data_IF_700565435634
#
_entry.id   IF_700565435634
#
_cell.length_a   1.000
_cell.length_b   1.000
_cell.length_c   1.000
_cell.angle_alpha   90.00
_cell.angle_beta   90.00
_cell.angle_gamma   90.00
#
_symmetry.space_group_name_H-M   'P 1'
#
loop_
_entity.id
_entity.type
_entity.pdbx_description
1 polymer ?
#
# COMPACT_ATOMS: atom_id res chain seq x y z
N UNK A 1 -1.11 -16.41 14.83
CA UNK A 1 -0.72 -14.75 14.80
C UNK A 1 -1.02 -14.38 13.50
N UNK A 2 -2.05 -13.33 13.47
CA UNK A 2 -2.87 -13.09 12.11
C UNK A 2 -2.05 -11.97 11.91
N UNK A 3 -1.46 -11.10 12.80
CA UNK A 3 -1.07 -9.81 12.27
C UNK A 3 -0.33 -9.53 11.72
N UNK A 4 1.07 -10.50 11.97
CA UNK A 4 2.32 -10.50 11.69
C UNK A 4 2.70 -10.14 10.03
N UNK A 5 1.76 -11.05 9.50
CA UNK A 5 1.67 -11.33 7.96
C UNK A 5 0.81 -10.38 7.33
N UNK A 6 -0.56 -9.67 7.88
CA UNK A 6 -1.13 -8.42 7.33
C UNK A 6 -0.10 -7.58 7.40
N UNK A 7 0.57 -6.90 8.63
CA UNK A 7 1.84 -6.13 8.79
C UNK A 7 2.66 -5.84 8.00
N UNK A 8 3.45 -6.97 7.49
CA UNK A 8 4.57 -7.26 6.32
C UNK A 8 3.69 -6.60 5.37
N UNK A 9 2.47 -6.80 5.12
CA UNK A 9 2.07 -7.10 3.82
C UNK A 9 1.67 -5.89 3.00
N UNK A 10 0.85 -5.01 4.38
CA UNK A 10 0.84 -3.91 4.40
C UNK A 10 1.97 -2.26 4.19
N UNK A 11 3.63 -3.12 4.72
CA UNK A 11 4.43 -2.13 4.49
C UNK A 11 4.61 -0.67 5.05
N UNK A 12 3.59 -0.74 5.80
CA UNK A 12 3.80 0.92 6.42
C UNK A 12 4.84 1.50 6.09
N UNK A 13 6.06 1.34 6.88
CA UNK A 13 6.94 1.96 6.87
C UNK A 13 7.75 1.97 5.59
N UNK A 14 7.62 0.86 4.67
CA UNK A 14 7.84 1.66 3.27
C UNK A 14 7.13 2.88 2.74
N UNK A 15 6.05 2.14 2.74
CA UNK A 15 4.87 3.38 2.30
C UNK A 15 5.22 4.93 2.76
N UNK A 16 5.69 5.04 4.43
CA UNK A 16 5.69 6.67 4.60
C UNK A 16 6.39 7.49 3.44
N UNK A 17 7.23 7.37 3.12
CA UNK A 17 8.10 7.98 2.13
C UNK A 17 7.61 8.27 0.89
N UNK A 18 7.04 7.50 0.60
CA UNK A 18 5.93 7.42 -0.63
C UNK A 18 5.08 8.42 -0.31
N UNK A 19 4.14 8.41 0.73
CA UNK A 19 2.89 8.80 1.11
C UNK A 19 3.69 10.22 1.57
N UNK A 20 4.79 10.95 1.78
CA UNK A 20 4.94 12.20 2.03
C UNK A 20 5.49 12.82 0.85
N UNK A 21 6.17 12.12 -0.36
CA UNK A 21 6.19 12.62 -1.94
C UNK A 21 5.17 12.85 -2.47
N UNK A 22 4.15 11.95 -2.16
CA UNK A 22 2.52 12.17 -2.97
C UNK A 22 2.07 13.44 -2.49
N UNK A 23 2.26 13.64 -0.68
CA UNK A 23 1.38 14.80 -0.10
C UNK A 23 2.74 15.96 -0.07
N UNK A 24 3.60 16.25 -1.07
CA UNK A 24 4.25 17.07 -0.26
C UNK A 24 3.48 18.85 -1.24
N UNK A 25 3.13 19.63 -0.47
CA UNK A 25 3.00 20.57 -0.99
C UNK A 25 1.22 21.18 -0.63
N UNK A 26 1.10 19.92 0.22
CA UNK A 26 -0.43 19.60 0.54
C UNK A 26 -0.71 20.14 1.99
N UNK A 27 -1.56 21.22 2.07
CA UNK A 27 -2.17 22.08 3.39
C UNK A 27 -2.12 20.68 4.37
N UNK A 28 -1.91 21.10 5.72
CA UNK A 28 -1.90 20.41 6.60
C UNK A 28 -3.34 19.93 6.83
N UNK A 29 -4.44 20.49 6.45
CA UNK A 29 -5.87 20.41 7.37
C UNK A 29 -6.42 19.17 6.19
N UNK A 30 -5.86 19.49 4.80
CA UNK A 30 -6.50 18.90 3.50
C UNK A 30 -5.87 17.48 4.00
N UNK A 31 -4.70 16.91 4.37
CA UNK A 31 -3.56 16.12 4.36
C UNK A 31 -4.19 14.92 5.71
N UNK A 32 -4.49 15.74 6.51
CA UNK A 32 -5.28 15.12 7.63
C UNK A 32 -6.43 14.55 6.95
N UNK A 33 -7.27 14.96 6.24
CA UNK A 33 -8.61 14.13 5.62
C UNK A 33 -8.18 13.26 4.90
N UNK A 34 -6.99 13.66 3.98
CA UNK A 34 -6.62 12.70 2.74
C UNK A 34 -6.27 11.33 3.73
N UNK A 35 -5.48 11.53 4.74
CA UNK A 35 -5.18 10.35 5.41
C UNK A 35 -6.17 8.99 6.15
N UNK A 36 -7.63 10.02 6.09
CA UNK A 36 -8.42 9.27 6.84
C UNK A 36 -9.32 8.76 5.59
N UNK A 37 -9.43 9.64 4.28
CA UNK A 37 -9.92 8.76 3.28
C UNK A 37 -9.43 7.74 3.14
N UNK A 38 -8.23 7.98 2.50
CA UNK A 38 -7.01 6.78 2.24
C UNK A 38 -7.24 5.59 3.22
N UNK A 39 -7.53 5.80 4.42
CA UNK A 39 -7.33 4.67 5.22
C UNK A 39 -9.12 3.66 5.34
N UNK A 40 -9.95 4.70 5.10
CA UNK A 40 -11.20 4.22 4.99
C UNK A 40 -11.52 3.68 3.53
N UNK A 41 -10.86 4.11 2.42
CA UNK A 41 -11.05 3.30 1.45
C UNK A 41 -10.18 2.15 1.32
N UNK A 42 -9.00 2.03 1.78
CA UNK A 42 -7.85 0.64 2.21
C UNK A 42 -8.69 -0.20 2.97
N UNK A 43 -9.59 0.30 4.02
CA UNK A 43 -10.49 -0.33 4.64
C UNK A 43 -11.42 -1.02 3.97
N UNK A 44 -12.25 -0.27 3.36
CA UNK A 44 -13.27 -1.16 2.56
C UNK A 44 -13.27 -2.18 1.64
N UNK A 45 -12.14 -1.92 1.07
CA UNK A 45 -11.46 -2.65 0.05
C UNK A 45 -10.83 -4.16 0.66
N UNK A 46 -10.26 -3.84 1.74
CA UNK A 46 -9.92 -5.21 2.52
C UNK A 46 -11.13 -5.63 3.37
N UNK A 47 -12.17 -5.41 3.57
CA UNK A 47 -13.06 -6.21 4.44
C UNK A 47 -13.67 -6.42 3.61
N UNK A 48 -13.84 -5.78 1.75
CA UNK A 48 -14.69 -6.43 0.80
C UNK A 48 -13.74 -7.75 0.22
N UNK A 49 -12.29 -8.00 0.49
CA UNK A 49 -11.47 -8.99 0.41
C UNK A 49 -11.53 -9.84 1.13
N UNK A 50 -11.58 -9.18 2.04
CA UNK A 50 -12.11 -10.49 3.53
C UNK A 50 -13.26 -11.33 3.50
N UNK A 51 -14.27 -10.74 2.74
CA UNK A 51 -15.61 -11.60 2.90
C UNK A 51 -15.65 -12.03 1.27
N UNK A 52 -15.34 -11.75 0.45
CA UNK A 52 -15.43 -12.38 -1.23
C UNK A 52 -13.95 -12.62 -1.88
N UNK A 53 -13.04 -12.34 -1.27
CA UNK A 53 -11.72 -12.33 -1.90
C UNK A 53 -11.48 -13.72 -2.82
N UNK A 54 -11.91 -15.29 -2.03
CA UNK A 54 -11.67 -16.04 -2.77
C UNK A 54 -12.93 -16.28 -3.48
N UNK A 55 -14.37 -15.85 -3.46
CA UNK A 55 -15.50 -15.88 -4.76
C UNK A 55 -14.59 -15.10 -5.95
N UNK A 56 -14.32 -13.65 -5.70
CA UNK A 56 -13.75 -13.07 -6.89
C UNK A 56 -12.70 -14.35 -7.28
N UNK A 57 -12.12 -14.65 -6.85
CA UNK A 57 -10.62 -14.96 -7.07
C UNK A 57 -11.27 -16.30 -8.52
N UNK A 58 -12.21 -17.09 -7.55
CA UNK A 58 -13.02 -18.40 -8.23
C UNK A 58 -13.09 -17.63 -9.25
N UNK A 59 -14.57 -16.51 -9.63
CA UNK A 59 -15.23 -16.22 -10.84
C UNK A 59 -14.41 -15.44 -11.59
N UNK A 60 -13.52 -14.60 -11.55
CA UNK A 60 -12.74 -14.34 -12.69
C UNK A 60 -11.68 -15.67 -13.39
N UNK A 61 -11.53 -17.18 -12.69
CA UNK A 61 -10.69 -17.59 -13.19
C UNK A 61 -9.00 -17.30 -12.80
N UNK A 62 -8.74 -16.39 -11.79
CA UNK A 62 -7.30 -15.76 -11.55
C UNK A 62 -6.92 -16.47 -10.10
N UNK A 63 -5.69 -17.04 -10.26
CA UNK A 63 -4.74 -17.33 -9.29
C UNK A 63 -4.55 -16.46 -8.13
N UNK A 64 -4.48 -16.26 -7.02
CA UNK A 64 -3.19 -15.19 -6.02
C UNK A 64 -1.96 -15.22 -6.59
N UNK A 65 -1.38 -16.02 -7.47
CA UNK A 65 -0.13 -15.85 -8.47
C UNK A 65 -0.66 -14.76 -9.42
N UNK A 66 -1.09 -14.92 -10.35
CA UNK A 66 -1.80 -13.69 -11.15
C UNK A 66 -2.04 -12.84 -10.47
N UNK A 67 -2.64 -12.81 -9.70
CA UNK A 67 -2.99 -11.21 -8.85
C UNK A 67 -1.67 -10.60 -8.53
N UNK A 68 -0.65 -11.54 -7.61
CA UNK A 68 1.24 -11.10 -7.41
C UNK A 68 1.54 -10.55 -8.24
N UNK A 69 1.50 -11.11 -9.48
CA UNK A 69 2.43 -10.80 -10.49
C UNK A 69 1.92 -9.73 -10.95
N UNK A 70 0.34 -9.48 -11.40
CA UNK A 70 -0.17 -8.04 -12.07
C UNK A 70 0.15 -6.84 -10.59
N UNK A 71 -0.06 -7.39 -9.60
CA UNK A 71 0.02 -6.15 -8.60
C UNK A 71 1.49 -5.96 -8.48
N UNK A 72 2.26 -6.52 -8.88
CA UNK A 72 4.02 -6.66 -8.65
C UNK A 72 4.11 -5.41 -9.87
N UNK A 73 3.92 -6.08 -11.13
CA UNK A 73 3.83 -4.94 -12.37
C UNK A 73 3.49 -3.78 -11.82
N UNK A 74 2.19 -3.17 -11.44
CA UNK A 74 2.03 -1.84 -10.97
C UNK A 74 2.43 -1.13 -10.42
N UNK A 75 3.15 -2.05 -8.75
CA UNK A 75 3.99 -1.55 -8.37
C UNK A 75 5.14 -1.22 -8.83
N UNK A 76 6.05 -1.68 -9.86
CA UNK A 76 7.05 -1.60 -10.73
C UNK A 76 6.89 -0.44 -11.37
N UNK A 77 6.09 -0.18 -11.77
CA UNK A 77 5.58 0.54 -12.97
C UNK A 77 5.38 2.27 -12.21
N UNK A 78 4.62 1.86 -10.78
CA UNK A 78 4.43 3.15 -9.91
C UNK A 78 6.07 3.82 -9.60
N UNK A 79 6.54 2.87 -9.16
CA UNK A 79 8.43 3.00 -8.19
C UNK A 79 9.27 3.47 -9.42
N UNK A 80 9.03 3.17 -10.60
CA UNK A 80 9.99 3.85 -11.32
C UNK A 80 9.72 5.00 -11.88
N UNK A 81 7.91 5.19 -12.28
CA UNK A 81 7.65 6.52 -12.34
C UNK A 81 8.07 7.49 -11.18
N UNK A 82 7.85 6.99 -10.26
CA UNK A 82 8.50 8.07 -8.97
C UNK A 82 10.15 8.59 -9.23
N UNK A 83 10.91 7.72 -9.47
CA UNK A 83 12.14 7.13 -9.55
C UNK A 83 12.86 8.25 -10.76
N UNK A 84 11.96 8.76 -11.85
CA UNK A 84 12.46 8.98 -12.92
C UNK A 84 11.68 10.20 -13.19
N UNK A 85 10.66 10.39 -12.36
CA UNK A 85 9.82 11.72 -12.86
C UNK A 85 9.61 12.64 -11.54
N UNK A 86 10.06 12.30 -10.35
CA UNK A 86 9.41 13.02 -9.10
C UNK A 86 9.78 14.65 -9.08
N UNK A 87 10.42 15.09 -10.06
CA UNK A 87 10.82 16.60 -10.31
C UNK A 87 9.79 17.44 -10.82
N UNK A 88 8.83 16.46 -12.09
CA UNK A 88 8.29 17.39 -12.73
C UNK A 88 6.78 17.36 -12.16
N UNK A 89 6.54 16.65 -11.16
CA UNK A 89 5.08 16.40 -10.45
C UNK A 89 5.04 17.71 -9.76
N UNK A 90 4.53 18.90 -10.33
CA UNK A 90 3.54 19.84 -10.09
C UNK A 90 2.38 19.35 -10.00
N UNK A 91 1.75 18.76 -9.58
CA UNK A 91 0.51 17.80 -9.41
C UNK A 91 -0.85 18.95 -9.03
N UNK A 92 -1.33 19.19 -10.25
CA UNK A 92 -2.84 20.10 -10.44
C UNK A 92 -3.14 19.86 -9.10
N UNK A 93 -3.42 20.25 -8.07
CA UNK A 93 -4.32 20.19 -6.75
C UNK A 93 -5.87 19.60 -6.88
N UNK A 94 -6.02 19.43 -7.95
CA UNK A 94 -7.87 19.49 -8.07
C UNK A 94 -8.01 17.80 -8.31
N UNK A 95 -6.77 17.07 -8.71
CA UNK A 95 -6.89 15.36 -8.76
C UNK A 95 -6.44 14.78 -7.05
N UNK A 96 -7.87 14.12 -7.11
CA UNK A 96 -7.60 13.54 -5.89
C UNK A 96 -6.79 12.84 -5.47
N UNK A 97 -5.85 12.95 -5.00
CA UNK A 97 -4.87 12.48 -4.36
C UNK A 97 -5.20 11.71 -3.58
N UNK A 98 -6.14 11.37 -2.79
CA UNK A 98 -6.78 10.55 -1.42
C UNK A 98 -6.78 9.44 -1.42
N UNK A 99 -7.58 9.08 -2.85
CA UNK A 99 -8.45 8.00 -2.87
C UNK A 99 -7.87 6.59 -3.41
N UNK A 100 -7.22 7.16 -4.88
CA UNK A 100 -6.01 6.41 -5.43
C UNK A 100 -4.81 7.65 -5.84
N UNK A 101 -3.48 7.14 -5.34
CA UNK A 101 -3.36 5.72 -5.61
C UNK A 101 -2.55 5.92 -3.80
N UNK A 102 -3.45 6.53 -2.78
CA UNK A 102 -2.89 6.09 -1.54
C UNK A 102 -3.79 5.40 -0.83
N UNK A 103 -4.59 4.99 -1.27
CA UNK A 103 -5.74 3.82 -0.11
C UNK A 103 -5.43 2.58 -1.16
N UNK A 104 -5.30 2.75 -2.67
CA UNK A 104 -5.19 1.58 -3.53
C UNK A 104 -4.03 2.26 -4.61
N UNK A 105 -2.68 1.37 -4.88
CA UNK A 105 -1.91 0.24 -4.37
C UNK A 105 -1.37 0.33 -3.13
N UNK A 106 -0.98 1.88 -2.65
CA UNK A 106 -0.05 2.07 -1.70
C UNK A 106 -0.47 1.30 0.13
N UNK A 107 -1.99 1.21 0.27
CA UNK A 107 -1.61 0.73 2.02
C UNK A 107 -2.66 -0.93 1.46
N UNK A 108 -3.48 -0.87 0.48
CA UNK A 108 -4.45 -1.95 0.21
C UNK A 108 -3.88 -2.52 -1.03
N UNK A 109 -2.33 -2.47 -1.19
CA UNK A 109 -1.78 -3.54 -2.35
C UNK A 109 -2.00 -4.92 -2.77
N UNK A 110 -1.56 -5.47 -3.76
CA UNK A 110 -1.89 -7.10 -4.26
C UNK A 110 -1.09 -7.62 -2.82
N UNK A 111 -0.27 -7.53 -2.42
CA UNK A 111 0.53 -8.16 -0.93
C UNK A 111 -0.58 -8.52 0.25
N UNK A 112 -0.66 -6.94 0.17
CA UNK A 112 -2.24 -7.13 1.40
C UNK A 112 -3.36 -8.02 1.32
N UNK A 113 -3.89 -7.68 -0.30
CA UNK A 113 -5.02 -8.09 -0.24
C UNK A 113 -4.86 -9.81 -0.66
N UNK A 114 -3.84 -10.27 -1.03
CA UNK A 114 -3.54 -11.98 -1.02
C UNK A 114 -3.15 -12.15 0.36
N UNK A 115 -2.56 -11.51 1.13
CA UNK A 115 -2.18 -11.91 2.50
C UNK A 115 -3.60 -12.00 3.41
N UNK A 116 -4.34 -11.00 2.84
CA UNK A 116 -5.91 -11.03 4.01
C UNK A 116 -6.39 -12.75 3.70
N UNK A 117 -6.18 -13.17 1.95
CA UNK A 117 -6.98 -14.28 2.23
C UNK A 117 -6.52 -15.75 2.88
N UNK A 118 -5.25 -15.21 2.77
CA UNK A 118 -4.65 -16.44 3.51
C UNK A 118 -4.71 -16.84 5.21
N UNK A 119 -4.29 -15.12 5.37
CA UNK A 119 -4.33 -15.37 7.06
C UNK A 119 -6.60 -15.52 7.41
N UNK A 120 -7.25 -14.82 6.61
CA UNK A 120 -8.65 -15.95 6.91
C UNK A 120 -8.65 -17.08 6.86
N UNK A 121 -8.06 -17.51 5.66
CA UNK A 121 -7.89 -19.40 5.76
C UNK A 121 -7.55 -19.82 6.80
N UNK A 122 -6.10 -19.49 7.22
CA UNK A 122 -5.16 -19.96 8.71
C UNK A 122 -5.82 -20.15 10.00
N UNK A 123 -6.92 -18.81 9.85
CA UNK A 123 -7.24 -17.80 11.34
C UNK A 123 -8.50 -17.73 11.36
N UNK A 124 -9.21 -17.85 10.69
CA UNK A 124 -11.24 -17.45 10.19
C UNK A 124 -11.00 -16.14 10.31
N UNK A 125 -12.38 -15.54 10.17
CA UNK A 125 -12.62 -14.51 9.78
C UNK A 125 -12.31 -13.27 11.00
N UNK A 126 -12.84 -14.05 12.24
CA UNK A 126 -12.90 -12.99 13.52
C UNK A 126 -11.45 -12.58 13.58
N UNK A 127 -10.30 -13.32 13.82
CA UNK A 127 -9.27 -13.40 13.84
C UNK A 127 -8.25 -12.28 12.99
N UNK A 128 -8.69 -12.80 11.91
CA UNK A 128 -8.15 -11.56 10.23
C UNK A 128 -8.47 -10.36 10.62
N UNK A 129 -10.14 -10.08 10.75
CA UNK A 129 -10.98 -8.72 10.93
C UNK A 129 -10.13 -8.19 11.78
N UNK A 130 -9.83 -8.57 13.05
CA UNK A 130 -9.42 -7.86 14.58
C UNK A 130 -8.08 -7.82 14.09
N UNK A 131 -6.99 -8.09 13.31
CA UNK A 131 -5.81 -8.15 12.74
C UNK A 131 -5.46 -7.06 11.67
N UNK A 132 -6.45 -6.99 10.67
CA UNK A 132 -6.84 -5.40 9.87
C UNK A 132 -7.17 -4.24 10.65
N UNK A 133 -7.81 -4.47 11.70
CA UNK A 133 -8.35 -3.81 12.11
C UNK A 133 -7.48 -2.23 12.94
N UNK A 134 -6.22 -3.54 13.57
CA UNK A 134 -4.96 -3.10 14.02
C UNK A 134 -4.22 -2.78 13.22
N UNK A 135 -4.06 -2.89 11.91
CA UNK A 135 -2.92 -2.56 11.02
C UNK A 135 -3.28 -1.18 10.25
N UNK A 136 -4.59 -1.43 10.21
CA UNK A 136 -5.19 0.18 9.75
C UNK A 136 -5.10 1.18 10.54
N UNK A 137 -5.39 0.91 12.00
CA UNK A 137 -5.12 1.85 13.02
C UNK A 137 -3.77 2.56 12.87
N UNK A 138 -2.50 1.71 12.87
CA UNK A 138 -0.95 1.54 12.71
C UNK A 138 -1.07 2.67 11.92
N UNK A 139 -1.20 2.51 10.51
CA UNK A 139 -1.32 3.36 9.05
C UNK A 139 -2.09 4.48 9.15
N UNK A 140 -2.96 4.54 9.81
CA UNK A 140 -3.44 5.84 10.20
C UNK A 140 -2.67 7.00 11.22
N UNK A 141 -2.19 5.96 12.28
CA UNK A 141 -1.35 6.32 13.26
C UNK A 141 -0.01 7.43 12.59
N UNK A 142 0.70 6.57 11.91
CA UNK A 142 2.00 6.81 11.01
C UNK A 142 1.84 8.02 10.38
N UNK A 143 0.62 7.93 9.13
CA UNK A 143 0.36 8.67 8.35
C UNK A 143 -0.07 9.78 8.94
N UNK A 144 -1.02 10.10 10.26
CA UNK A 144 -1.21 11.54 10.65
C UNK A 144 -0.13 11.93 10.68
N UNK A 145 1.06 11.83 11.65
CA UNK A 145 2.47 12.14 12.04
C UNK A 145 3.78 12.10 11.44
N UNK A 146 3.48 11.87 10.20
CA UNK A 146 4.19 12.20 8.61
C UNK A 146 4.76 13.20 8.77
N UNK A 147 3.96 14.72 9.13
CA UNK A 147 4.61 16.17 9.11
C UNK A 147 5.72 15.85 10.55
N UNK A 148 5.44 14.84 11.08
CA UNK A 148 6.82 15.19 12.15
C UNK A 148 7.84 14.83 11.88
N UNK A 149 7.75 13.45 10.99
CA UNK A 149 8.82 13.27 10.37
C UNK A 149 9.72 13.99 9.01
N UNK A 150 8.44 14.76 8.49
CA UNK A 150 9.38 15.69 7.87
C UNK A 150 10.01 16.59 8.10
N UNK A 151 9.45 17.21 9.62
CA UNK A 151 10.37 18.30 10.09
C UNK A 151 11.89 17.87 10.44
N UNK A 152 11.42 16.90 10.79
CA UNK A 152 12.69 15.91 11.63
C UNK A 152 13.99 16.06 10.06
N UNK A 153 13.19 15.88 9.30
CA UNK A 153 14.20 14.99 8.08
C UNK A 153 14.65 16.13 7.14
N UNK A 154 13.32 17.87 7.07
CA UNK A 154 13.78 18.30 6.14
C UNK A 154 13.33 17.92 4.68
N UNK A 155 13.14 19.26 3.92
CA UNK A 155 12.95 19.09 2.47
C UNK A 155 13.83 18.14 1.47
N UNK A 156 15.32 18.13 1.94
CA UNK A 156 16.10 17.74 0.94
C UNK A 156 16.15 15.62 1.68
N UNK A 157 16.31 15.59 2.68
CA UNK A 157 16.10 14.69 3.73
C UNK A 157 14.75 13.48 2.96
N UNK A 158 13.45 14.56 2.86
CA UNK A 158 12.58 13.61 2.70
C UNK A 158 12.77 13.28 1.19
N UNK A 159 13.32 14.39 0.32
CA UNK A 159 13.72 13.98 -1.15
C UNK A 159 14.55 12.70 -1.03
N UNK A 160 15.16 12.76 -0.63
CA UNK A 160 16.37 11.62 -0.30
C UNK A 160 15.61 10.10 -0.50
N UNK A 161 14.66 10.14 1.39
CA UNK A 161 14.14 9.29 1.67
C UNK A 161 13.47 8.31 0.28
N UNK A 162 12.01 9.40 -0.08
CA UNK A 162 11.80 9.12 -0.73
C UNK A 162 12.09 7.97 -2.15
N UNK A 163 13.54 9.03 -2.45
CA UNK A 163 14.33 7.98 -3.52
C UNK A 163 14.36 6.70 -3.08
N UNK A 164 14.88 6.23 -2.30
CA UNK A 164 15.48 5.18 -1.32
C UNK A 164 13.51 4.49 -1.21
N UNK A 165 12.65 4.77 -0.82
CA UNK A 165 12.03 4.15 -0.72
C UNK A 165 11.11 3.78 -1.98
N UNK A 166 11.25 4.59 -3.48
CA UNK A 166 10.74 3.70 -4.46
C UNK A 166 12.18 2.96 -4.78
N UNK A 167 13.23 2.88 -4.65
CA UNK A 167 14.04 1.61 -4.35
C UNK A 167 13.42 0.64 -4.04
N UNK A 168 13.26 0.50 -2.82
CA UNK A 168 12.66 -0.34 -1.84
C UNK A 168 11.07 -1.14 -2.66
N UNK A 169 10.16 -0.20 -3.08
CA UNK A 169 9.08 -0.65 -4.02
C UNK A 169 9.41 -1.23 -4.68
N UNK A 170 10.36 -0.96 -5.72
CA UNK A 170 10.81 -1.71 -7.15
C UNK A 170 11.17 -2.67 -6.47
N UNK A 171 11.87 -2.98 -5.70
CA UNK A 171 12.45 -4.61 -5.02
C UNK A 171 11.69 -5.30 -4.79
N UNK A 172 10.46 -4.84 -4.20
CA UNK A 172 9.18 -5.49 -3.74
C UNK A 172 8.56 -6.18 -4.75
N UNK A 173 8.38 -5.48 -5.66
CA UNK A 173 7.28 -5.24 -6.86
C UNK A 173 8.23 -6.82 -7.54
N UNK A 174 9.29 -6.21 -7.97
CA UNK A 174 10.45 -7.94 -8.49
C UNK A 174 10.15 -9.04 -7.65
N UNK A 175 10.55 -9.10 -6.34
CA UNK A 175 9.84 -9.90 -5.49
C UNK A 175 8.44 -10.62 -5.29
N UNK A 176 7.93 -9.99 -5.91
CA UNK A 176 6.03 -10.14 -6.06
C UNK A 176 5.91 -10.74 -7.29
N UNK A 177 6.65 -10.55 -8.49
CA UNK A 177 6.62 -10.96 -9.77
C UNK A 177 7.71 -12.69 -9.65
N UNK A 178 8.73 -12.62 -8.97
CA UNK A 178 9.61 -13.49 -8.92
C UNK A 178 8.26 -14.90 -7.96
N UNK A 179 8.31 -14.56 -7.13
CA UNK A 179 7.30 -15.47 -6.23
C UNK A 179 6.11 -16.45 -6.94
N UNK A 180 5.62 -14.66 -7.61
CA UNK A 180 4.54 -15.52 -8.23
C UNK A 180 4.80 -16.44 -9.73
N UNK A 181 5.68 -16.12 -9.75
CA UNK A 181 6.22 -17.14 -11.19
C UNK A 181 6.59 -17.79 -11.06
N UNK A 182 7.22 -18.12 -9.70
CA UNK A 182 8.01 -19.79 -8.88
C UNK A 182 6.84 -20.31 -8.84
N UNK A 183 5.93 -19.96 -8.75
CA UNK A 183 4.47 -20.79 -7.61
C UNK A 183 3.73 -20.92 -9.00
N UNK A 184 3.79 -20.46 -9.96
CA UNK A 184 3.32 -21.05 -10.84
C UNK A 184 3.72 -22.32 -11.66
N UNK A 185 5.28 -22.49 -11.92
CA UNK A 185 5.85 -23.48 -12.47
C UNK A 185 6.14 -24.73 -11.40
N UNK A 186 5.77 -24.88 -10.39
CA UNK A 186 5.59 -25.69 -9.59
C UNK A 186 4.13 -26.56 -9.96
#
# INVERSE_FOLDING_TARGET
MAFIPLFVAIDVFGAIPVFISLTHGIDAKAKKRLVVEATLTAGAVALFFLISGKLIFSFLGITENDFRIGGGIVLLVLSVHELLFAKDSQRDPGMSVGVVPIGIPLIMGPAALTSIIIVVDNYGYWMSMMSLLLNLLIVWLVFRHSEFMMKVMGVAGSRAFAKVASLFMAAIAVMMIRVGVQNILK
#
